data_IF_512202099442
#
_entry.id   IF_512202099442
#
_cell.length_a   1.000
_cell.length_b   1.000
_cell.length_c   1.000
_cell.angle_alpha   90.00
_cell.angle_beta   90.00
_cell.angle_gamma   90.00
#
_symmetry.space_group_name_H-M   'P 1'
#
loop_
_entity.id
_entity.type
_entity.pdbx_description
1 polymer ?
#
# COMPACT_ATOMS: atom_id res chain seq x y z
N UNK A 1 -22.94 12.67 -9.23
CA UNK A 1 -21.82 11.84 -9.61
C UNK A 1 -20.66 12.21 -8.45
N UNK A 2 -20.31 11.39 -7.32
CA UNK A 2 -19.34 11.72 -6.57
C UNK A 2 -18.21 11.58 -7.51
N UNK A 3 -17.12 12.62 -7.14
CA UNK A 3 -15.73 13.01 -7.62
C UNK A 3 -14.73 11.84 -6.83
N UNK A 4 -14.51 10.82 -8.08
CA UNK A 4 -13.40 10.02 -7.12
C UNK A 4 -12.36 11.04 -6.81
N UNK A 5 -11.80 10.90 -5.56
CA UNK A 5 -9.90 11.64 -5.19
C UNK A 5 -9.13 10.03 -4.97
N UNK A 6 -8.52 10.87 -5.98
CA UNK A 6 -7.35 9.51 -6.52
C UNK A 6 -6.03 10.16 -5.65
N UNK A 7 -5.30 9.27 -5.01
CA UNK A 7 -4.42 9.52 -4.04
C UNK A 7 -3.35 8.74 -5.19
N UNK A 8 -1.88 8.69 -4.81
CA UNK A 8 -0.48 8.06 -5.06
C UNK A 8 -0.19 7.79 -4.33
N UNK A 9 0.38 6.39 -3.49
CA UNK A 9 1.44 5.89 -3.10
C UNK A 9 2.76 6.09 -3.77
N UNK A 10 3.93 6.38 -3.41
CA UNK A 10 5.16 5.87 -3.52
C UNK A 10 6.11 5.23 -2.86
N UNK A 11 7.06 4.46 -3.03
CA UNK A 11 7.99 3.92 -2.25
C UNK A 11 9.28 3.67 -2.87
N UNK A 12 10.20 3.03 -2.24
CA UNK A 12 11.01 2.85 -2.49
C UNK A 12 11.36 1.38 -2.67
N UNK A 13 11.52 0.44 -3.56
CA UNK A 13 11.16 -0.79 -4.00
C UNK A 13 12.66 -1.25 -3.26
N UNK A 14 12.28 -2.56 -2.36
CA UNK A 14 13.19 -3.01 -1.42
C UNK A 14 14.27 -4.17 -2.80
N UNK A 15 15.55 -4.04 -2.36
CA UNK A 15 16.51 -4.25 -2.58
C UNK A 15 17.32 -5.83 -1.92
N UNK A 16 16.22 -6.08 -1.28
CA UNK A 16 15.78 -7.57 -0.69
C UNK A 16 15.46 -8.41 -1.56
N UNK A 17 16.59 -9.61 -2.13
CA UNK A 17 16.34 -10.32 -3.52
C UNK A 17 14.80 -11.67 -2.55
N UNK A 18 14.85 -11.56 -1.74
CA UNK A 18 13.90 -12.51 -0.41
C UNK A 18 12.30 -11.38 -0.62
N UNK A 19 12.27 -10.85 -1.27
CA UNK A 19 10.95 -10.20 -1.16
C UNK A 19 10.31 -10.47 -2.54
N UNK A 20 9.09 -11.04 -2.30
CA UNK A 20 8.03 -11.59 -3.15
C UNK A 20 6.83 -10.92 -3.97
N UNK A 21 6.92 -9.75 -2.79
CA UNK A 21 5.95 -8.52 -3.16
C UNK A 21 5.65 -8.13 -2.15
N UNK A 22 4.57 -6.71 -2.21
CA UNK A 22 4.57 -5.72 -1.28
C UNK A 22 2.73 -5.93 -1.21
N UNK A 23 2.21 -6.13 0.34
CA UNK A 23 0.64 -5.77 0.48
C UNK A 23 0.69 -4.62 0.88
N UNK A 24 -0.63 -3.87 0.49
CA UNK A 24 -1.65 -2.86 0.49
C UNK A 24 -2.06 -2.81 1.13
N UNK A 25 -2.75 -2.60 2.73
CA UNK A 25 -3.54 -2.42 3.54
C UNK A 25 -4.10 -1.50 3.49
N UNK A 26 -5.45 -1.08 3.82
CA UNK A 26 -6.52 0.11 3.91
C UNK A 26 -7.32 -0.26 5.04
N UNK A 27 -7.38 1.07 6.29
CA UNK A 27 -7.46 0.83 7.88
C UNK A 27 -7.42 -0.66 8.49
N UNK A 28 -6.49 -1.44 7.84
CA UNK A 28 -5.95 -2.50 8.48
C UNK A 28 -6.19 -3.91 8.01
N UNK A 29 -6.91 -3.77 6.92
CA UNK A 29 -7.61 -4.53 6.08
C UNK A 29 -6.90 -4.85 4.55
N UNK A 30 -6.65 -6.05 4.35
CA UNK A 30 -5.83 -6.17 2.76
C UNK A 30 -6.58 -5.73 1.50
N UNK A 31 -6.08 -4.23 0.95
CA UNK A 31 -6.50 -4.45 -0.40
C UNK A 31 -6.02 -4.73 -1.31
N UNK A 32 -5.22 -4.73 -1.44
CA UNK A 32 -4.21 -5.17 -3.01
C UNK A 32 -2.81 -6.27 -2.31
N UNK A 33 -2.59 -6.85 -3.70
CA UNK A 33 -1.09 -7.34 -3.50
C UNK A 33 -0.45 -7.30 -4.63
N UNK A 34 0.63 -6.44 -4.31
CA UNK A 34 1.55 -6.23 -5.45
C UNK A 34 2.97 -6.92 -6.01
N UNK A 35 3.12 -6.95 -6.85
CA UNK A 35 4.91 -8.09 -7.43
C UNK A 35 5.47 -7.30 -6.63
N UNK A 36 6.75 -7.89 -6.70
CA UNK A 36 8.21 -7.86 -6.36
C UNK A 36 8.31 -6.95 -7.56
N UNK A 37 9.37 -5.31 -7.29
CA UNK A 37 9.60 -4.26 -7.73
C UNK A 37 8.80 -3.11 -8.11
N UNK A 38 7.43 -3.09 -7.61
CA UNK A 38 6.64 -2.45 -7.62
C UNK A 38 7.26 -0.86 -6.44
N UNK A 39 7.12 0.21 -6.92
CA UNK A 39 7.29 1.45 -6.77
C UNK A 39 6.08 2.21 -6.43
N UNK A 40 4.45 2.32 -6.36
CA UNK A 40 3.69 2.84 -6.62
C UNK A 40 2.52 2.07 -6.89
N UNK A 41 1.36 3.08 -6.48
CA UNK A 41 0.09 2.47 -6.80
C UNK A 41 -1.20 3.77 -6.38
N UNK A 42 -1.98 3.59 -7.27
CA UNK A 42 -3.11 4.54 -7.48
C UNK A 42 -4.32 3.97 -6.90
N UNK A 43 -4.86 5.33 -5.43
CA UNK A 43 -5.93 4.76 -5.11
C UNK A 43 -7.11 5.64 -5.34
N UNK A 44 -8.07 5.03 -5.08
CA UNK A 44 -9.21 5.68 -5.43
C UNK A 44 -9.96 5.70 -4.17
N UNK A 45 -10.42 6.78 -3.83
CA UNK A 45 -11.51 6.91 -2.38
C UNK A 45 -12.79 7.31 -3.04
N UNK A 46 -13.67 6.60 -3.11
CA UNK A 46 -14.95 6.94 -3.00
C UNK A 46 -15.56 8.07 -2.24
N UNK A 47 -15.74 7.83 -0.89
CA UNK A 47 -15.72 9.27 0.41
C UNK A 47 -14.68 9.93 0.84
N UNK A 48 -14.88 11.30 0.16
CA UNK A 48 -13.65 12.15 0.92
C UNK A 48 -13.84 12.84 1.86
N UNK A 49 -14.87 12.10 2.90
CA UNK A 49 -15.23 12.71 4.33
C UNK A 49 -14.68 11.39 5.59
N UNK A 50 -14.08 10.38 4.84
CA UNK A 50 -13.36 9.26 5.45
C UNK A 50 -11.76 9.57 5.62
N UNK A 51 -11.40 9.34 6.52
CA UNK A 51 -9.75 9.18 7.10
C UNK A 51 -9.68 7.77 6.77
N UNK A 52 -8.95 7.87 5.49
CA UNK A 52 -8.02 6.67 4.68
C UNK A 52 -6.58 6.08 5.47
N UNK A 53 -6.21 5.33 6.38
CA UNK A 53 -4.87 5.37 6.65
C UNK A 53 -4.28 4.07 5.63
N UNK A 54 -3.34 4.02 5.04
CA UNK A 54 -2.50 3.50 3.93
C UNK A 54 -1.48 3.10 4.75
N UNK A 55 -0.69 1.25 5.21
CA UNK A 55 0.18 0.77 5.10
C UNK A 55 0.55 0.05 3.95
N UNK A 56 1.51 -0.12 3.82
CA UNK A 56 2.20 -1.02 2.87
C UNK A 56 3.36 -1.82 3.28
N UNK A 57 3.75 -3.32 3.40
CA UNK A 57 4.40 -3.93 3.80
C UNK A 57 5.06 -5.04 2.78
N UNK A 58 6.50 -5.32 2.75
CA UNK A 58 6.90 -6.40 2.10
C UNK A 58 6.33 -7.51 2.47
N UNK A 59 6.31 -8.73 1.45
CA UNK A 59 6.44 -10.38 2.46
C UNK A 59 7.07 -10.68 1.76
N UNK A 60 7.92 -11.83 2.08
CA UNK A 60 8.64 -13.10 1.88
C UNK A 60 8.40 -14.66 1.52
N UNK A 61 9.10 -15.31 0.90
CA UNK A 61 8.25 -17.36 0.37
C UNK A 61 7.79 -17.47 1.38
N UNK A 62 8.61 -17.08 2.55
CA UNK A 62 7.80 -18.29 3.85
C UNK A 62 6.73 -17.57 4.63
N UNK A 63 6.19 -16.14 3.93
CA UNK A 63 4.78 -15.57 4.33
C UNK A 63 4.89 -14.94 5.64
N UNK A 64 6.54 -14.62 6.47
CA UNK A 64 6.51 -13.39 7.26
C UNK A 64 6.79 -11.76 6.63
N UNK A 65 6.23 -11.38 7.72
CA UNK A 65 5.76 -9.90 6.93
C UNK A 65 7.10 -9.33 7.34
N UNK A 66 7.87 -8.01 6.67
CA UNK A 66 9.10 -7.11 7.36
C UNK A 66 8.03 -6.40 8.64
N UNK A 67 8.82 -5.33 9.73
CA UNK A 67 8.70 -4.37 9.70
C UNK A 67 7.44 -3.38 9.10
N UNK A 68 6.46 -2.73 9.58
CA UNK A 68 5.37 -2.06 9.05
C UNK A 68 6.33 -0.89 8.68
N UNK A 69 5.96 -0.21 7.45
CA UNK A 69 6.11 0.86 6.86
C UNK A 69 5.23 1.67 6.66
N UNK A 70 4.50 2.22 7.75
CA UNK A 70 3.39 3.22 8.00
C UNK A 70 3.31 4.69 6.97
N UNK A 71 2.55 4.88 5.62
CA UNK A 71 2.59 5.99 5.25
C UNK A 71 1.36 6.33 5.27
N UNK A 72 0.88 7.40 6.08
CA UNK A 72 0.07 8.58 6.45
C UNK A 72 -0.26 9.56 4.97
N UNK A 73 -1.25 9.37 4.06
CA UNK A 73 -1.20 9.99 3.56
C UNK A 73 -2.12 11.78 4.20
N UNK A 74 -1.42 12.67 3.37
CA UNK A 74 -1.67 14.13 3.99
C UNK A 74 -3.68 14.06 3.17
N UNK A 75 -4.30 14.98 4.03
CA UNK A 75 -5.63 15.49 3.42
C UNK A 75 -5.80 15.96 1.81
#
# INVERSE_FOLDING_TARGET
MGKEIVHKLSWEPSSDPKVEGYRLYQNGELIDVLPVGSCGVRLYCRCPHERYVYSIVSFYANRVESELVLVILPK
#
